data_IF_308568137921
#
_entry.id   IF_308568137921
#
_cell.length_a   1.000
_cell.length_b   1.000
_cell.length_c   1.000
_cell.angle_alpha   90.00
_cell.angle_beta   90.00
_cell.angle_gamma   90.00
#
_symmetry.space_group_name_H-M   'P 1'
#
loop_
_entity.id
_entity.type
_entity.pdbx_description
1 polymer ?
#
# COMPACT_ATOMS: atom_id res chain seq x y z
N UNK A 1 50.38 56.65 12.18
CA UNK A 1 49.21 56.43 11.70
C UNK A 1 48.79 55.20 11.62
N UNK A 2 47.80 54.49 12.08
CA UNK A 2 47.19 53.25 11.72
C UNK A 2 46.23 53.37 11.28
N UNK A 3 46.01 52.38 10.23
CA UNK A 3 44.37 52.07 9.68
C UNK A 3 44.80 50.78 8.85
N UNK A 4 44.72 49.30 9.68
CA UNK A 4 44.09 48.00 9.08
C UNK A 4 43.54 48.27 7.73
N UNK A 5 44.31 47.01 7.18
CA UNK A 5 44.22 46.14 5.96
C UNK A 5 43.20 44.74 6.35
N UNK A 6 41.90 44.52 6.56
CA UNK A 6 41.09 43.57 7.15
C UNK A 6 40.52 42.20 5.58
N UNK A 7 41.92 41.28 5.70
CA UNK A 7 41.12 40.73 4.87
C UNK A 7 40.28 39.76 5.13
N UNK A 8 39.00 39.69 4.49
CA UNK A 8 38.11 38.76 5.00
C UNK A 8 38.09 37.55 4.11
N UNK A 9 38.59 36.39 5.27
CA UNK A 9 38.15 35.13 4.29
C UNK A 9 37.18 34.46 4.74
N UNK A 10 36.77 34.63 3.18
CA UNK A 10 34.90 33.46 3.11
C UNK A 10 35.53 31.89 3.37
N UNK A 11 34.57 31.56 4.96
CA UNK A 11 34.66 30.29 4.69
C UNK A 11 33.34 29.85 3.80
N UNK A 12 33.86 29.07 2.96
CA UNK A 12 32.77 27.97 2.15
C UNK A 12 32.82 27.04 2.76
N UNK A 13 31.90 26.40 3.38
CA UNK A 13 31.19 25.44 3.78
C UNK A 13 30.38 24.72 2.91
N UNK A 14 31.43 23.10 2.68
CA UNK A 14 30.46 22.30 1.73
C UNK A 14 28.84 21.96 2.36
N UNK A 15 28.21 22.39 1.61
CA UNK A 15 26.42 21.80 2.12
C UNK A 15 26.66 20.27 1.39
N UNK A 16 27.46 19.57 2.34
CA UNK A 16 26.65 18.03 2.40
C UNK A 16 25.73 17.67 2.23
N UNK A 17 24.62 17.64 1.09
CA UNK A 17 22.95 17.19 1.08
C UNK A 17 23.03 15.53 1.86
N UNK A 18 22.91 15.35 3.33
CA UNK A 18 22.85 14.24 3.79
C UNK A 18 21.66 13.99 3.73
N UNK A 19 21.62 13.11 2.82
CA UNK A 19 20.36 12.21 2.29
C UNK A 19 19.46 11.63 3.79
N UNK A 20 18.86 11.77 3.72
CA UNK A 20 17.86 11.16 5.10
C UNK A 20 18.21 10.22 5.13
N UNK A 21 18.84 9.58 6.14
CA UNK A 21 19.43 8.19 6.61
C UNK A 21 17.79 7.36 7.12
N UNK A 22 16.75 6.43 7.01
CA UNK A 22 15.79 5.89 7.02
C UNK A 22 16.74 4.96 8.25
N UNK A 23 16.96 5.27 9.25
CA UNK A 23 17.17 3.90 10.25
C UNK A 23 16.22 2.45 10.25
N UNK A 24 17.00 1.59 10.08
CA UNK A 24 16.34 0.40 10.28
C UNK A 24 16.99 -0.94 8.56
N UNK A 25 15.70 -1.22 8.03
CA UNK A 25 16.66 -2.15 7.12
C UNK A 25 16.69 -1.61 5.71
N UNK A 26 17.39 -1.76 4.57
CA UNK A 26 17.14 -1.09 3.01
C UNK A 26 15.84 -1.25 2.86
N UNK A 27 15.34 -0.70 1.52
CA UNK A 27 13.81 -0.47 1.16
C UNK A 27 14.16 -1.84 0.66
N UNK A 28 14.98 -2.35 0.15
CA UNK A 28 14.75 -3.59 -1.15
C UNK A 28 14.81 -5.03 0.09
N UNK A 29 14.94 -4.41 1.39
CA UNK A 29 14.98 -6.32 2.27
C UNK A 29 13.55 -5.83 2.74
N UNK A 30 13.06 -4.36 2.67
CA UNK A 30 11.07 -4.67 2.96
C UNK A 30 10.50 -5.17 2.20
N UNK A 31 11.13 -4.68 0.71
CA UNK A 31 10.05 -4.99 -0.67
C UNK A 31 10.50 -6.78 -0.21
N UNK A 32 11.22 -7.37 -0.31
CA UNK A 32 11.60 -8.75 0.03
C UNK A 32 11.10 -9.05 1.01
N UNK A 33 10.83 -8.91 2.08
CA UNK A 33 10.07 -9.30 3.28
C UNK A 33 8.76 -9.23 3.19
N UNK A 34 8.57 -8.09 2.17
CA UNK A 34 6.76 -8.01 1.86
C UNK A 34 6.74 -9.57 0.53
N UNK A 35 7.57 -9.90 -0.06
CA UNK A 35 7.18 -10.86 -1.27
C UNK A 35 6.72 -12.30 -0.28
N UNK A 36 8.19 -12.09 0.12
CA UNK A 36 8.31 -13.35 1.19
C UNK A 36 7.16 -13.88 1.81
N UNK A 37 6.56 -12.66 3.03
CA UNK A 37 5.32 -12.84 3.25
C UNK A 37 4.54 -13.36 2.39
N UNK A 38 4.02 -12.61 1.12
CA UNK A 38 2.26 -12.88 0.38
C UNK A 38 3.10 -14.46 -0.27
N UNK A 39 4.10 -14.50 -0.50
CA UNK A 39 4.66 -16.30 -0.93
C UNK A 39 3.97 -17.17 0.03
N UNK A 40 4.44 -16.69 1.56
CA UNK A 40 3.76 -17.83 2.33
C UNK A 40 2.30 -17.74 2.92
N UNK A 41 2.16 -16.98 2.43
CA UNK A 41 0.66 -16.31 2.67
C UNK A 41 0.47 -16.19 4.23
N UNK A 42 1.35 -15.82 4.55
CA UNK A 42 1.63 -14.29 5.84
C UNK A 42 1.01 -13.04 6.18
N UNK A 43 0.05 -12.94 6.03
CA UNK A 43 -1.16 -12.10 5.36
C UNK A 43 -0.82 -10.72 6.44
N UNK A 44 -0.82 -11.34 7.83
CA UNK A 44 -0.30 -10.32 8.58
C UNK A 44 0.49 -9.86 8.47
N UNK A 45 1.79 -10.68 8.11
CA UNK A 45 3.17 -9.77 8.14
C UNK A 45 3.49 -9.22 6.70
N UNK A 46 3.12 -10.03 5.63
CA UNK A 46 2.61 -8.97 5.01
C UNK A 46 2.03 -7.07 4.83
N UNK A 47 1.28 -7.50 5.94
CA UNK A 47 0.17 -5.97 5.72
C UNK A 47 1.01 -4.77 6.58
N UNK A 48 1.85 -5.29 7.91
CA UNK A 48 2.59 -4.97 7.98
C UNK A 48 4.23 -4.19 7.35
N UNK A 49 4.64 -4.58 6.70
CA UNK A 49 5.26 -4.11 5.45
C UNK A 49 4.42 -2.55 4.81
N UNK A 50 3.42 -2.50 5.18
CA UNK A 50 2.65 -1.29 4.48
C UNK A 50 2.68 0.30 5.26
N UNK A 51 2.42 1.59 5.32
CA UNK A 51 2.19 2.65 5.59
C UNK A 51 0.76 2.51 6.41
N UNK A 52 0.63 2.28 7.85
CA UNK A 52 0.05 2.31 8.42
C UNK A 52 -1.21 3.31 8.49
N UNK A 53 -0.91 4.98 8.09
CA UNK A 53 -1.92 5.66 7.40
C UNK A 53 -2.38 5.28 6.77
N UNK A 54 -1.97 4.34 5.40
CA UNK A 54 -2.24 4.32 4.15
C UNK A 54 -3.45 3.05 4.50
N UNK A 55 -3.00 2.23 5.62
CA UNK A 55 -4.16 0.89 5.67
C UNK A 55 -4.94 1.18 6.40
N UNK A 56 -5.14 2.63 7.09
CA UNK A 56 -6.20 3.02 7.84
C UNK A 56 -6.82 3.42 6.41
N UNK A 57 -6.32 4.20 5.86
CA UNK A 57 -7.27 4.99 4.63
C UNK A 57 -8.05 3.96 3.80
N UNK A 58 -7.60 2.38 3.45
CA UNK A 58 -7.52 1.42 2.85
C UNK A 58 -9.04 1.23 3.38
N UNK A 59 -8.97 0.89 5.13
CA UNK A 59 -10.17 0.41 5.85
C UNK A 59 -11.22 1.71 5.58
N UNK A 60 -11.24 2.72 5.79
CA UNK A 60 -12.06 3.89 5.41
C UNK A 60 -12.77 3.91 4.16
N UNK A 61 -11.90 3.45 2.84
CA UNK A 61 -13.05 3.18 1.87
C UNK A 61 -13.25 2.04 1.77
N UNK A 62 -13.00 0.93 1.87
CA UNK A 62 -13.94 -0.36 1.94
C UNK A 62 -14.68 -0.17 2.74
N UNK A 63 -14.66 0.40 3.88
CA UNK A 63 -16.11 0.61 5.13
C UNK A 63 -17.28 1.58 4.39
N UNK A 64 -16.62 2.78 3.48
CA UNK A 64 -17.82 3.27 2.93
C UNK A 64 -18.47 2.34 1.58
N UNK A 65 -17.43 2.08 0.96
CA UNK A 65 -18.13 0.81 -0.25
C UNK A 65 -19.15 0.00 0.58
N UNK A 66 -18.99 -0.23 1.58
CA UNK A 66 -19.68 -1.64 2.42
C UNK A 66 -20.94 -0.95 2.96
N UNK A 67 -21.28 0.66 3.31
CA UNK A 67 -21.94 1.37 4.06
C UNK A 67 -22.63 1.91 2.91
N UNK A 68 -22.45 2.23 1.53
CA UNK A 68 -23.24 2.24 0.78
C UNK A 68 -23.86 1.11 -0.13
N UNK A 69 -23.46 -0.06 0.10
CA UNK A 69 -23.95 -1.30 -0.58
C UNK A 69 -25.22 -1.37 0.12
N UNK A 70 -26.54 -1.90 -0.82
CA UNK A 70 -27.87 -2.05 0.40
C UNK A 70 -27.37 -3.13 1.00
N UNK A 71 -28.35 -2.91 2.55
CA UNK A 71 -27.90 -3.29 3.42
C UNK A 71 -28.40 -5.49 2.95
N UNK A 72 -29.63 -6.00 2.44
CA UNK A 72 -29.33 -6.92 1.51
C UNK A 72 -27.98 -7.80 1.14
N UNK A 73 -27.39 -6.95 0.63
CA UNK A 73 -26.09 -7.62 -0.11
C UNK A 73 -24.95 -7.28 0.37
N UNK A 74 -24.88 -5.92 1.91
CA UNK A 74 -23.82 -6.46 2.42
C UNK A 74 -22.75 -7.14 2.78
N UNK A 75 -23.37 -8.59 3.36
CA UNK A 75 -22.91 -9.52 3.80
C UNK A 75 -22.02 -10.15 2.55
N UNK A 76 -22.96 -10.55 1.48
CA UNK A 76 -22.25 -10.83 0.37
C UNK A 76 -20.92 -10.25 -0.14
N UNK A 77 -21.24 -8.93 -0.10
CA UNK A 77 -20.11 -8.01 -0.81
C UNK A 77 -18.82 -8.11 0.43
N UNK A 78 -19.40 -8.12 1.64
CA UNK A 78 -17.85 -8.48 2.64
C UNK A 78 -17.16 -9.68 2.23
N UNK A 79 -18.14 -10.64 2.14
CA UNK A 79 -17.74 -12.18 1.60
C UNK A 79 -17.09 -12.38 0.34
N UNK A 80 -17.27 -11.00 -0.49
CA UNK A 80 -16.28 -11.44 -1.65
C UNK A 80 -14.72 -10.68 -1.67
N UNK A 81 -15.01 -9.93 -0.97
CA UNK A 81 -13.77 -8.96 -0.76
C UNK A 81 -13.11 -9.12 0.60
N UNK A 82 -13.43 -9.99 1.73
CA UNK A 82 -12.60 -10.00 2.63
C UNK A 82 -12.38 -11.68 2.43
N UNK A 83 -13.26 -12.58 1.79
CA UNK A 83 -13.41 -14.25 1.98
C UNK A 83 -13.40 -14.66 3.24
N UNK A 84 -12.72 -14.12 4.65
CA UNK A 84 -12.76 -14.87 6.02
C UNK A 84 -13.37 -13.99 6.94
N UNK A 85 -13.63 -12.63 6.71
CA UNK A 85 -14.54 -12.07 7.55
C UNK A 85 -15.98 -11.73 7.09
N UNK A 86 -17.09 -11.64 8.29
CA UNK A 86 -18.18 -11.20 8.51
C UNK A 86 -18.15 -10.01 8.73
N UNK A 87 -19.03 -9.33 8.11
CA UNK A 87 -19.44 -7.73 8.25
C UNK A 87 -19.08 -7.63 9.50
N UNK A 88 -19.89 -8.52 10.87
CA UNK A 88 -20.18 -8.26 12.28
C UNK A 88 -18.77 -8.11 12.91
N UNK A 89 -17.58 -8.76 12.34
CA UNK A 89 -16.07 -8.79 12.92
C UNK A 89 -15.07 -7.84 12.33
N UNK A 90 -15.47 -7.60 11.20
CA UNK A 90 -14.75 -6.36 10.38
C UNK A 90 -14.55 -4.71 11.26
N UNK A 91 -15.57 -4.33 11.75
CA UNK A 91 -15.25 -3.61 13.26
C UNK A 91 -14.56 -3.92 14.62
N UNK A 92 -14.24 -5.35 14.55
CA UNK A 92 -13.36 -6.23 16.08
C UNK A 92 -12.24 -6.18 15.97
N UNK A 93 -11.91 -5.97 14.94
CA UNK A 93 -10.53 -6.07 14.06
C UNK A 93 -9.37 -4.97 13.94
N UNK A 94 -8.38 -4.32 14.30
CA UNK A 94 -7.50 -3.92 14.11
C UNK A 94 -7.20 -3.27 12.70
N UNK A 95 -6.51 -2.45 12.24
CA UNK A 95 -6.49 -1.90 11.04
C UNK A 95 -5.44 -2.61 10.10
N UNK A 96 -4.33 -3.45 10.28
CA UNK A 96 -3.46 -4.70 10.45
C UNK A 96 -4.02 -6.03 9.86
N UNK A 97 -4.85 -6.42 10.68
CA UNK A 97 -5.64 -7.13 10.88
C UNK A 97 -6.99 -7.16 9.63
N UNK A 98 -7.48 -6.05 9.53
CA UNK A 98 -8.47 -5.92 8.37
C UNK A 98 -7.64 -5.59 7.37
N UNK A 99 -7.00 -5.24 7.01
CA UNK A 99 -5.51 -4.97 5.58
C UNK A 99 -5.51 -6.57 5.04
N UNK A 100 -4.86 -7.10 6.44
CA UNK A 100 -4.76 -8.85 5.98
C UNK A 100 -5.77 -9.93 5.61
N UNK A 101 -6.86 -9.46 6.23
CA UNK A 101 -7.99 -10.25 5.42
C UNK A 101 -8.03 -9.35 4.14
N UNK A 102 -7.95 -8.47 4.01
CA UNK A 102 -8.59 -8.06 2.30
C UNK A 102 -7.51 -8.38 1.44
N UNK A 103 -5.97 -8.31 1.61
CA UNK A 103 -4.63 -8.91 1.21
C UNK A 103 -5.10 -10.63 0.97
N UNK A 104 -5.56 -11.24 1.98
CA UNK A 104 -5.73 -12.42 1.32
C UNK A 104 -7.17 -12.93 0.72
N UNK A 105 -8.16 -11.95 0.85
CA UNK A 105 -9.27 -12.31 -0.05
C UNK A 105 -8.86 -11.71 -1.51
N UNK A 106 -8.06 -10.79 -1.61
CA UNK A 106 -7.36 -10.20 -3.19
C UNK A 106 -6.60 -11.37 -4.02
N UNK A 107 -5.80 -12.19 -3.15
CA UNK A 107 -4.76 -13.18 -3.35
C UNK A 107 -5.37 -14.43 -3.55
N UNK A 108 -6.49 -14.81 -3.07
CA UNK A 108 -7.53 -16.04 -3.32
C UNK A 108 -8.11 -15.90 -4.49
N UNK A 109 -8.36 -14.75 -4.90
CA UNK A 109 -9.00 -14.65 -6.13
C UNK A 109 -8.32 -14.58 -7.37
N UNK A 110 -7.33 -14.15 -6.97
CA UNK A 110 -5.98 -14.67 -7.71
C UNK A 110 -5.76 -15.93 -7.97
N UNK A 111 -5.43 -16.44 -9.05
CA UNK A 111 -4.84 -18.21 -9.06
C UNK A 111 -3.71 -18.45 -9.23
N UNK A 112 -2.70 -17.47 -9.67
CA UNK A 112 -1.53 -17.47 -9.31
C UNK A 112 -0.84 -17.22 -8.22
N UNK A 113 0.36 -18.03 -8.41
CA UNK A 113 1.06 -18.00 -6.89
C UNK A 113 2.32 -17.30 -7.14
N UNK A 114 2.60 -16.66 -6.50
CA UNK A 114 4.03 -15.78 -6.64
C UNK A 114 5.10 -16.80 -5.89
N UNK A 115 6.24 -16.58 -6.37
CA UNK A 115 7.03 -17.29 -6.23
C UNK A 115 8.56 -16.53 -6.49
N UNK A 116 10.25 -17.09 -6.21
CA UNK A 116 11.54 -16.79 -6.67
C UNK A 116 11.09 -15.32 -6.44
N UNK A 117 10.55 -14.33 -6.08
CA UNK A 117 10.67 -13.00 -6.12
C UNK A 117 12.41 -12.55 -5.85
N UNK A 118 12.82 -11.53 -6.58
CA UNK A 118 14.00 -11.33 -6.65
C UNK A 118 14.17 -9.57 -7.02
N UNK A 119 15.12 -8.80 -6.35
CA UNK A 119 15.48 -7.37 -6.71
C UNK A 119 15.88 -7.04 -7.64
N UNK A 120 16.09 -6.64 -8.73
CA UNK A 120 16.36 -5.76 -10.06
C UNK A 120 17.24 -5.11 -10.11
N UNK A 121 16.64 -3.72 -9.29
CA UNK A 121 17.47 -2.84 -8.84
C UNK A 121 16.76 -1.60 -8.05
N UNK A 122 16.97 -0.61 -7.52
CA UNK A 122 15.68 0.67 -7.01
C UNK A 122 16.78 1.78 -7.70
N UNK A 123 15.46 2.34 -7.68
CA UNK A 123 15.67 4.38 -7.98
C UNK A 123 14.96 5.20 -6.85
N UNK A 124 15.88 6.05 -6.31
CA UNK A 124 15.61 6.65 -5.35
C UNK A 124 14.52 8.24 -6.18
N UNK A 125 13.56 8.29 -5.46
CA UNK A 125 12.65 9.53 -5.71
C UNK A 125 12.81 10.72 -4.79
N UNK A 126 13.81 11.45 -5.17
CA UNK A 126 14.12 12.77 -3.87
C UNK A 126 15.19 11.98 -2.11
N UNK A 127 14.44 12.66 -1.34
CA UNK A 127 15.06 11.79 -0.11
C UNK A 127 15.05 10.92 1.04
N UNK A 128 13.22 10.92 0.49
CA UNK A 128 12.39 10.07 1.48
C UNK A 128 12.05 8.64 0.55
N UNK A 129 11.82 8.51 -0.78
CA UNK A 129 10.95 7.73 -1.39
C UNK A 129 12.13 7.01 -2.48
N UNK A 130 11.71 5.69 -2.63
CA UNK A 130 12.66 4.42 -3.21
C UNK A 130 11.75 3.40 -4.19
N UNK A 131 11.84 3.34 -5.27
CA UNK A 131 11.25 2.42 -6.43
C UNK A 131 11.88 1.70 -6.25
N UNK A 132 11.75 0.29 -6.01
CA UNK A 132 12.06 -1.21 -5.92
C UNK A 132 11.85 -1.89 -6.93
N UNK A 133 12.51 -2.47 -7.91
CA UNK A 133 12.18 -3.20 -9.11
C UNK A 133 12.21 -4.49 -8.65
N UNK A 134 11.19 -5.60 -8.55
CA UNK A 134 11.42 -6.83 -8.48
C UNK A 134 10.45 -7.75 -9.41
N UNK A 135 10.78 -8.60 -9.40
CA UNK A 135 11.05 -9.76 -11.03
C UNK A 135 10.25 -11.25 -9.76
N UNK A 136 9.23 -11.52 -10.04
CA UNK A 136 8.81 -13.01 -9.59
C UNK A 136 8.08 -13.69 -10.67
N UNK A 137 8.14 -15.02 -10.39
CA UNK A 137 7.19 -15.97 -11.04
C UNK A 137 5.79 -15.92 -10.75
N UNK A 138 4.51 -15.87 -11.47
CA UNK A 138 3.53 -16.34 -11.21
C UNK A 138 3.16 -17.57 -12.14
N UNK A 139 3.32 -18.52 -11.10
CA UNK A 139 2.92 -19.91 -11.72
C UNK A 139 1.26 -19.87 -11.70
N UNK A 140 0.95 -20.37 -13.13
CA UNK A 140 -0.66 -20.74 -13.32
C UNK A 140 -0.53 -21.44 -14.04
N UNK A 141 -0.96 -23.11 -13.47
CA UNK A 141 -1.07 -23.96 -14.41
C UNK A 141 -2.10 -23.91 -15.48
N UNK A 142 -1.11 -24.10 -17.17
CA UNK A 142 -0.55 -24.36 -17.31
C UNK A 142 0.56 -23.80 -17.65
N UNK A 143 0.67 -22.22 -17.28
CA UNK A 143 2.29 -21.02 -17.69
C UNK A 143 2.63 -20.64 -16.51
N UNK A 144 4.04 -20.61 -17.10
CA UNK A 144 4.74 -19.55 -15.95
C UNK A 144 5.45 -18.55 -16.50
N UNK A 145 5.09 -17.64 -15.99
CA UNK A 145 4.86 -15.84 -16.30
C UNK A 145 5.79 -15.39 -15.44
N UNK A 146 7.12 -14.89 -16.14
CA UNK A 146 7.70 -13.89 -15.50
C UNK A 146 7.23 -12.56 -15.37
N UNK A 147 6.56 -12.10 -14.21
CA UNK A 147 5.76 -10.62 -14.02
C UNK A 147 7.42 -9.78 -13.34
N UNK A 148 7.09 -8.29 -13.56
CA UNK A 148 8.06 -7.47 -13.04
C UNK A 148 7.14 -6.08 -12.32
N UNK A 149 7.27 -5.98 -11.17
CA UNK A 149 6.70 -4.98 -10.43
C UNK A 149 7.19 -3.93 -9.28
N UNK A 150 6.59 -2.91 -9.69
CA UNK A 150 7.32 -1.56 -9.12
C UNK A 150 6.67 -1.48 -7.92
N UNK A 151 7.73 -2.12 -6.49
CA UNK A 151 6.98 -1.43 -5.06
C UNK A 151 7.54 -0.13 -4.93
N UNK A 152 6.89 0.97 -4.44
CA UNK A 152 7.54 2.25 -4.01
C UNK A 152 7.11 2.26 -2.63
N UNK A 153 8.16 2.29 -1.88
CA UNK A 153 8.33 2.56 -0.65
C UNK A 153 8.81 4.05 0.09
N UNK A 154 8.55 4.33 1.13
CA UNK A 154 8.56 5.85 1.57
C UNK A 154 9.28 5.68 2.99
N UNK A 155 10.72 6.90 3.88
CA UNK A 155 11.20 6.74 4.61
C UNK A 155 10.46 7.12 5.63
N UNK A 156 10.07 6.73 6.91
CA UNK A 156 9.69 7.92 7.64
C UNK A 156 10.39 7.71 8.88
N UNK A 157 9.07 7.68 10.41
CA UNK A 157 9.61 7.36 11.74
C UNK A 157 9.78 6.23 12.13
N UNK A 158 8.66 5.04 11.12
CA UNK A 158 8.86 3.81 11.11
C UNK A 158 9.33 3.12 10.26
N UNK A 159 10.42 3.45 9.66
CA UNK A 159 11.69 3.19 9.01
C UNK A 159 10.72 3.37 7.33
N UNK A 160 11.53 2.26 6.12
CA UNK A 160 11.01 2.10 5.25
C UNK A 160 9.54 1.35 5.50
N UNK A 161 8.65 2.00 4.31
CA UNK A 161 6.99 1.41 4.70
C UNK A 161 6.42 1.72 3.05
N UNK A 162 5.81 0.34 2.52
CA UNK A 162 5.80 0.33 1.37
C UNK A 162 4.79 0.82 1.40
N UNK A 163 4.05 2.28 0.19
CA UNK A 163 3.12 3.15 -0.28
C UNK A 163 1.87 2.38 -1.02
N UNK A 164 1.07 2.96 -0.86
CA UNK A 164 -0.22 2.14 -1.57
C UNK A 164 -1.20 3.32 -2.51
N UNK A 165 -0.12 4.38 -2.89
CA UNK A 165 -0.49 5.87 -3.30
C UNK A 165 -1.69 5.86 -4.46
N UNK A 166 -1.14 4.97 -5.59
CA UNK A 166 -2.15 4.20 -6.78
C UNK A 166 -3.36 3.58 -6.23
N UNK A 167 -3.28 2.53 -5.47
CA UNK A 167 -4.70 1.70 -5.37
C UNK A 167 -5.05 2.13 -4.32
N UNK A 168 -4.85 3.33 -3.15
CA UNK A 168 -5.80 4.09 -2.70
C UNK A 168 -6.85 4.95 -3.75
N UNK A 169 -5.91 5.89 -4.66
CA UNK A 169 -6.68 6.70 -5.56
C UNK A 169 -8.09 6.08 -6.54
N UNK A 170 -7.48 4.60 -6.80
CA UNK A 170 -8.11 3.75 -7.72
C UNK A 170 -9.37 3.38 -6.46
N UNK A 171 -9.38 3.16 -5.37
CA UNK A 171 -10.38 2.31 -4.66
C UNK A 171 -11.45 3.74 -3.94
N UNK A 172 -10.82 5.13 -4.27
CA UNK A 172 -11.57 6.46 -3.82
C UNK A 172 -12.16 6.79 -5.21
N UNK A 173 -11.87 6.51 -6.14
CA UNK A 173 -12.72 6.51 -7.41
C UNK A 173 -13.78 5.63 -7.86
N UNK A 174 -13.52 4.51 -7.28
CA UNK A 174 -14.47 3.13 -6.90
C UNK A 174 -15.58 3.54 -6.10
N UNK A 175 -15.23 4.17 -4.87
CA UNK A 175 -16.26 4.15 -3.82
C UNK A 175 -16.88 5.50 -4.33
N UNK A 176 -16.83 7.08 -4.62
CA UNK A 176 -17.59 7.83 -5.19
C UNK A 176 -18.27 7.25 -6.64
N UNK A 177 -17.74 6.39 -7.24
CA UNK A 177 -19.03 5.69 -8.41
C UNK A 177 -19.82 4.64 -7.95
N UNK A 178 -19.48 3.95 -6.78
CA UNK A 178 -20.68 3.27 -6.00
C UNK A 178 -21.36 3.92 -5.33
N UNK A 179 -21.15 4.89 -4.13
CA UNK A 179 -22.14 5.88 -3.89
C UNK A 179 -22.53 6.71 -4.48
N UNK A 180 -22.15 7.34 -5.83
CA UNK A 180 -23.28 8.03 -7.11
C UNK A 180 -24.23 7.22 -7.64
N UNK A 181 -23.70 5.79 -7.86
CA UNK A 181 -24.56 4.50 -8.74
C UNK A 181 -25.86 4.12 -7.31
N UNK A 182 -25.32 4.24 -6.35
CA UNK A 182 -26.46 3.07 -5.55
C UNK A 182 -27.70 4.39 -4.93
N UNK A 183 -27.32 5.77 -4.84
CA UNK A 183 -28.31 6.77 -4.42
C UNK A 183 -28.96 7.22 -5.77
N UNK A 184 -28.49 6.90 -7.13
CA UNK A 184 -29.50 7.02 -7.90
C UNK A 184 -30.41 5.86 -8.38
N UNK A 185 -29.95 4.45 -8.19
CA UNK A 185 -30.58 3.59 -8.00
C UNK A 185 -32.09 3.66 -7.28
N UNK A 186 -32.12 4.40 -6.18
CA UNK A 186 -32.87 4.65 -5.27
C UNK A 186 -33.85 5.72 -5.30
N UNK A 187 -33.57 6.89 -6.06
CA UNK A 187 -33.74 7.80 -6.12
C UNK A 187 -35.13 7.99 -7.27
N UNK A 188 -35.27 6.95 -8.04
CA UNK A 188 -35.80 7.14 -8.93
C UNK A 188 -37.77 6.22 -8.54
N UNK A 189 -38.33 6.47 -7.82
CA UNK A 189 -39.74 6.51 -8.06
C UNK A 189 -40.32 5.73 -7.00
N UNK A 190 -40.22 6.46 -5.59
CA UNK A 190 -41.62 6.12 -4.60
C UNK A 190 -42.41 7.47 -4.77
N UNK A 191 -43.03 7.50 -5.30
CA UNK A 191 -43.57 9.50 -5.11
C UNK A 191 -44.35 8.74 -6.56
N UNK A 192 -45.43 8.29 -6.56
CA UNK A 192 -47.13 8.53 -6.88
C UNK A 192 -47.93 7.98 -6.47
#
# INVERSE_FOLDING_TARGET
>A
MKKYLGLGLALLLPFSVQAQSCEGDSPETVALRLNSALEQRKWYSAASEFDPAAVKEIRRLLMDILAATPREQRELTAALIFKTLSLGDLNRVDDEAFFANYLSGEMRSNKGRIENAKVIGSIAEGRDRVHVLISDKLASSPFEMRKMDVISLRCGENGWRVQLTGDIRELEEIAKAYTKYSSGLFDSGVGK
#
